data_IF_180903356032
#
_entry.id   IF_180903356032
#
_cell.length_a   1.000
_cell.length_b   1.000
_cell.length_c   1.000
_cell.angle_alpha   90.00
_cell.angle_beta   90.00
_cell.angle_gamma   90.00
#
_symmetry.space_group_name_H-M   'P 1'
#
loop_
_entity.id
_entity.type
_entity.pdbx_description
1 polymer ?
#
# COMPACT_ATOMS: atom_id res chain seq x y z
N UNK A 1 11.15 32.81 -58.83
CA UNK A 1 11.33 32.72 -60.49
C UNK A 1 12.21 31.40 -60.80
N UNK A 2 11.91 30.22 -61.84
CA UNK A 2 12.93 29.42 -62.32
C UNK A 2 13.41 28.55 -61.60
N UNK A 3 12.56 27.15 -62.34
CA UNK A 3 12.18 25.68 -61.95
C UNK A 3 13.71 25.44 -62.53
N UNK A 4 14.60 23.93 -61.87
CA UNK A 4 15.05 23.11 -62.72
C UNK A 4 14.78 21.93 -61.86
N UNK A 5 13.82 21.14 -63.07
CA UNK A 5 13.87 19.48 -62.76
C UNK A 5 15.16 18.66 -63.48
N UNK A 6 14.76 17.33 -63.18
CA UNK A 6 15.69 15.98 -63.58
C UNK A 6 16.22 15.56 -63.14
N UNK A 7 16.03 14.34 -62.36
CA UNK A 7 15.99 13.00 -62.70
C UNK A 7 17.57 12.21 -62.51
N UNK A 8 18.02 11.25 -62.23
CA UNK A 8 16.75 9.98 -61.78
C UNK A 8 18.17 8.92 -61.06
N UNK A 9 18.08 8.41 -59.75
CA UNK A 9 17.95 6.73 -59.99
C UNK A 9 19.44 6.22 -59.45
N UNK A 10 19.89 5.80 -58.39
CA UNK A 10 20.30 4.75 -58.04
C UNK A 10 20.70 4.37 -56.53
N UNK A 11 19.69 3.47 -56.18
CA UNK A 11 20.09 1.86 -55.25
C UNK A 11 20.85 2.17 -54.66
N UNK A 12 20.37 1.66 -53.52
CA UNK A 12 21.46 1.24 -52.57
C UNK A 12 20.91 0.98 -50.79
N UNK A 13 19.87 -0.14 -50.97
CA UNK A 13 19.59 -0.85 -49.62
C UNK A 13 20.59 -1.17 -48.45
N UNK A 14 20.43 -0.73 -47.37
CA UNK A 14 21.21 -1.43 -46.23
C UNK A 14 19.94 -1.03 -45.36
N UNK A 15 19.42 -2.15 -45.21
CA UNK A 15 18.19 -2.40 -43.92
C UNK A 15 19.19 -2.94 -42.70
N UNK A 16 18.96 -1.69 -41.55
CA UNK A 16 19.28 -2.61 -40.10
C UNK A 16 17.84 -2.02 -39.52
N UNK A 17 17.24 -3.36 -39.37
CA UNK A 17 15.95 -3.34 -39.09
C UNK A 17 16.54 -4.34 -37.54
N UNK A 18 16.74 -3.28 -36.40
CA UNK A 18 16.92 -4.49 -35.24
C UNK A 18 15.76 -4.30 -34.82
N UNK A 19 14.75 -5.15 -35.10
CA UNK A 19 13.58 -5.65 -34.61
C UNK A 19 13.71 -5.95 -32.66
N UNK A 20 13.80 -5.01 -31.96
CA UNK A 20 13.51 -5.37 -30.51
C UNK A 20 12.38 -5.52 -29.88
N UNK A 21 11.37 -6.92 -30.32
CA UNK A 21 10.30 -6.90 -30.08
C UNK A 21 10.64 -7.26 -28.56
N UNK A 22 10.09 -6.26 -27.95
CA UNK A 22 9.62 -6.37 -26.23
C UNK A 22 8.00 -6.77 -26.19
N UNK A 23 8.14 -8.17 -26.00
CA UNK A 23 6.87 -8.82 -25.71
C UNK A 23 6.07 -8.18 -24.66
N UNK A 24 5.38 -6.75 -24.79
CA UNK A 24 4.44 -6.70 -23.73
C UNK A 24 3.27 -6.95 -24.58
N UNK A 25 2.84 -7.68 -24.07
CA UNK A 25 1.50 -8.91 -24.18
C UNK A 25 0.56 -8.40 -23.08
N UNK A 26 -0.65 -6.93 -23.68
CA UNK A 26 -1.62 -7.01 -22.70
C UNK A 26 -1.86 -8.07 -21.96
N UNK A 27 -2.18 -8.50 -20.76
CA UNK A 27 -2.45 -9.39 -20.02
C UNK A 27 -4.06 -8.85 -19.72
N UNK A 28 -5.38 -9.68 -20.47
CA UNK A 28 -6.36 -9.38 -20.54
C UNK A 28 -6.88 -9.85 -18.55
N UNK A 29 -7.07 -9.02 -18.09
CA UNK A 29 -7.37 -9.84 -16.33
C UNK A 29 -8.51 -10.08 -16.74
N UNK A 30 -8.74 -11.69 -17.02
CA UNK A 30 -9.94 -12.88 -17.15
C UNK A 30 -9.20 -12.99 -15.50
N UNK A 31 -10.30 -12.89 -14.89
CA UNK A 31 -10.56 -13.68 -13.10
C UNK A 31 -10.28 -15.22 -13.55
N UNK A 32 -9.29 -15.52 -13.02
CA UNK A 32 -8.65 -17.26 -12.88
C UNK A 32 -10.10 -18.19 -12.67
N UNK A 33 -10.22 -19.13 -13.45
CA UNK A 33 -11.82 -19.69 -13.12
C UNK A 33 -11.29 -20.82 -12.02
N UNK A 34 -12.94 -20.05 -10.75
CA UNK A 34 -12.71 -20.69 -9.88
C UNK A 34 -11.85 -22.30 -9.50
N UNK A 35 -10.86 -22.44 -8.33
CA UNK A 35 -10.82 -23.84 -8.21
C UNK A 35 -12.18 -24.40 -7.61
N UNK A 36 -12.76 -25.50 -8.12
CA UNK A 36 -13.63 -26.12 -7.81
C UNK A 36 -14.34 -26.22 -6.13
N UNK A 37 -15.22 -26.43 -5.43
CA UNK A 37 -15.47 -26.19 -4.60
C UNK A 37 -15.35 -27.34 -3.48
N UNK A 38 -14.66 -28.47 -3.81
CA UNK A 38 -14.56 -29.54 -2.80
C UNK A 38 -12.90 -29.65 -2.23
N UNK A 39 -11.77 -28.86 -2.60
CA UNK A 39 -10.49 -29.10 -2.04
C UNK A 39 -10.46 -28.75 -0.13
N UNK A 40 -11.03 -29.54 -0.18
CA UNK A 40 -11.39 -29.14 1.50
C UNK A 40 -10.16 -29.69 2.10
N UNK A 41 -9.25 -29.15 2.25
CA UNK A 41 -7.53 -29.31 3.23
C UNK A 41 -8.45 -29.87 4.62
N UNK A 42 -8.72 -31.31 5.12
CA UNK A 42 -8.55 -31.55 6.67
C UNK A 42 -7.20 -31.86 6.87
N UNK A 43 -6.69 -30.61 7.13
CA UNK A 43 -5.42 -30.15 8.19
C UNK A 43 -6.16 -30.31 9.41
N UNK A 44 -6.03 -32.01 10.13
CA UNK A 44 -6.21 -31.89 11.82
C UNK A 44 -5.54 -31.30 12.65
N UNK A 45 -6.00 -30.12 13.41
CA UNK A 45 -5.39 -29.36 14.31
C UNK A 45 -5.03 -30.45 15.21
N UNK A 46 -3.81 -30.76 15.78
CA UNK A 46 -3.43 -31.34 17.14
C UNK A 46 -3.97 -30.68 18.48
N UNK A 47 -5.15 -31.48 19.31
CA UNK A 47 -5.93 -31.06 20.33
C UNK A 47 -4.70 -31.69 21.35
N UNK A 48 -3.63 -30.69 21.74
CA UNK A 48 -2.85 -31.42 22.76
C UNK A 48 -3.52 -30.34 24.13
N UNK A 49 -4.16 -30.17 24.47
CA UNK A 49 -4.73 -29.08 26.04
C UNK A 49 -4.03 -30.13 27.25
N UNK A 50 -2.62 -29.42 27.42
CA UNK A 50 -2.38 -29.87 29.17
C UNK A 50 -2.57 -28.49 29.65
N UNK A 51 -3.61 -28.76 30.69
CA UNK A 51 -3.80 -27.64 31.57
C UNK A 51 -2.50 -27.22 32.29
N UNK A 52 -1.67 -26.25 31.73
CA UNK A 52 -1.15 -25.22 33.12
C UNK A 52 -1.55 -24.61 33.84
N UNK A 53 -2.20 -25.16 35.09
CA UNK A 53 -2.30 -24.38 36.06
C UNK A 53 -1.10 -23.89 37.44
N UNK A 54 -0.67 -23.20 36.99
CA UNK A 54 0.56 -22.50 37.69
C UNK A 54 -0.19 -21.66 38.95
N UNK A 55 0.34 -21.18 39.65
CA UNK A 55 -0.20 -20.34 41.12
C UNK A 55 -0.02 -18.86 40.42
N UNK A 56 -1.26 -17.66 39.84
CA UNK A 56 -0.80 -16.65 40.15
C UNK A 56 0.08 -16.06 40.81
N UNK A 57 1.36 -15.55 41.03
CA UNK A 57 2.32 -14.53 41.88
C UNK A 57 1.61 -13.07 41.90
N UNK A 58 1.23 -12.49 43.20
CA UNK A 58 1.05 -11.08 42.64
C UNK A 58 2.09 -10.29 42.66
N UNK A 59 2.03 -9.89 41.55
CA UNK A 59 2.65 -8.77 40.29
C UNK A 59 3.40 -9.13 39.50
N UNK A 60 3.40 -10.31 39.10
CA UNK A 60 3.52 -10.20 37.30
C UNK A 60 2.83 -9.26 36.42
N UNK A 61 3.46 -7.51 36.10
CA UNK A 61 3.04 -7.09 34.93
C UNK A 61 2.80 -7.78 33.96
N UNK A 62 1.41 -8.18 33.09
CA UNK A 62 1.56 -8.57 32.13
C UNK A 62 2.70 -7.59 30.78
N UNK A 63 3.44 -8.87 30.13
CA UNK A 63 4.38 -7.94 29.38
C UNK A 63 3.88 -6.76 27.96
N UNK A 64 4.25 -5.33 28.08
CA UNK A 64 3.79 -4.80 26.91
C UNK A 64 4.25 -5.18 25.58
N UNK A 65 3.16 -4.87 25.10
CA UNK A 65 2.76 -5.46 23.27
C UNK A 65 4.08 -4.82 22.50
N UNK A 66 4.68 -5.83 22.20
CA UNK A 66 5.81 -5.36 21.23
C UNK A 66 5.39 -5.34 19.88
N UNK A 67 6.46 -4.82 19.13
CA UNK A 67 6.33 -5.25 17.88
C UNK A 67 7.62 -5.90 16.97
N UNK A 68 8.66 -5.40 17.77
CA UNK A 68 9.70 -5.88 17.51
C UNK A 68 10.48 -6.18 19.02
N UNK A 69 11.86 -7.76 18.41
CA UNK A 69 12.57 -7.19 19.96
C UNK A 69 12.98 -5.91 20.61
N UNK A 70 12.66 -5.63 21.52
CA UNK A 70 12.83 -4.60 21.95
C UNK A 70 11.90 -3.27 22.02
N UNK A 71 11.36 -3.18 21.08
CA UNK A 71 10.59 -1.88 20.64
C UNK A 71 8.64 -2.13 21.21
N UNK A 72 8.39 -1.54 22.24
CA UNK A 72 6.94 -1.99 22.59
C UNK A 72 6.60 -0.82 21.46
N UNK A 73 5.26 -1.28 21.54
CA UNK A 73 3.94 -0.52 21.06
C UNK A 73 3.75 0.68 21.46
N UNK A 74 2.96 1.79 21.32
CA UNK A 74 2.86 3.12 21.81
C UNK A 74 1.20 2.33 22.24
N UNK A 75 0.61 2.87 23.38
CA UNK A 75 -0.36 2.78 24.58
C UNK A 75 -1.52 3.20 23.12
N UNK A 76 -3.04 1.80 23.81
CA UNK A 76 -4.18 1.67 22.93
C UNK A 76 -3.55 1.03 21.12
N UNK A 77 -1.87 0.63 20.93
CA UNK A 77 -2.25 -0.26 19.88
C UNK A 77 -1.56 -1.81 20.09
N UNK A 78 -2.50 -2.20 20.99
CA UNK A 78 -2.08 -3.64 21.21
C UNK A 78 -2.64 -4.43 20.27
N UNK A 79 -4.05 -4.48 20.02
CA UNK A 79 -4.26 -4.69 18.59
C UNK A 79 -4.03 -4.86 17.59
N UNK A 80 -3.18 -3.34 17.12
CA UNK A 80 -3.22 -3.31 15.49
C UNK A 80 -1.66 -4.46 15.50
N UNK A 81 -0.80 -4.33 16.86
CA UNK A 81 0.49 -5.65 17.09
C UNK A 81 -0.07 -6.98 16.58
N UNK A 82 -1.39 -7.31 16.89
CA UNK A 82 -1.87 -8.55 16.83
C UNK A 82 -2.22 -8.86 15.28
N UNK A 83 -3.05 -7.50 14.81
CA UNK A 83 -3.86 -7.67 13.39
C UNK A 83 -3.08 -7.55 12.19
N UNK A 84 -2.16 -6.76 12.28
CA UNK A 84 -1.23 -6.40 11.25
C UNK A 84 -0.45 -7.42 10.98
N UNK A 85 0.01 -8.60 11.69
CA UNK A 85 1.10 -9.81 10.66
C UNK A 85 0.00 -10.33 9.78
N UNK A 86 -1.37 -10.60 10.34
CA UNK A 86 -2.40 -11.15 9.56
C UNK A 86 -2.79 -10.48 8.18
N UNK A 87 -3.07 -9.28 8.51
CA UNK A 87 -3.69 -8.59 7.39
C UNK A 87 -2.37 -8.02 6.28
N UNK A 88 -1.04 -7.68 6.61
CA UNK A 88 0.36 -7.98 5.96
C UNK A 88 -0.06 -9.48 5.20
N UNK A 89 -0.51 -10.66 4.87
CA UNK A 89 -1.04 -11.50 4.30
C UNK A 89 -2.10 -11.17 3.40
N UNK A 90 -3.26 -10.48 3.94
CA UNK A 90 -4.58 -10.14 3.13
C UNK A 90 -4.27 -9.39 1.35
N UNK A 91 -4.37 -9.46 0.35
CA UNK A 91 -4.15 -9.47 -0.78
C UNK A 91 -5.36 -8.30 -1.06
N UNK A 92 -5.40 -6.83 -1.17
CA UNK A 92 -6.37 -5.93 -1.05
C UNK A 92 -6.90 -5.92 -2.30
N UNK A 93 -6.01 -6.30 -3.68
CA UNK A 93 -6.48 -5.86 -5.20
C UNK A 93 -7.86 -7.24 -4.75
N UNK A 94 -7.58 -8.26 -4.65
CA UNK A 94 -8.43 -9.64 -4.87
C UNK A 94 -9.68 -9.04 -3.40
N UNK A 95 -9.95 -8.33 -3.23
CA UNK A 95 -10.96 -7.29 -2.21
C UNK A 95 -12.27 -7.32 -3.67
N UNK A 96 -11.62 -6.79 -4.59
CA UNK A 96 -12.20 -6.28 -5.75
C UNK A 96 -12.73 -7.54 -6.84
N UNK A 97 -14.02 -6.77 -7.30
CA UNK A 97 -14.64 -7.38 -8.56
C UNK A 97 -14.74 -6.12 -9.42
N UNK A 98 -14.26 -6.13 -10.28
CA UNK A 98 -14.27 -5.44 -11.56
C UNK A 98 -15.67 -5.52 -12.15
N UNK A 99 -15.79 -6.56 -12.18
CA UNK A 99 -16.94 -6.71 -13.38
C UNK A 99 -18.74 -6.52 -12.10
N UNK A 100 -18.36 -6.74 -10.71
CA UNK A 100 -19.53 -6.20 -9.84
C UNK A 100 -19.36 -4.67 -10.18
N UNK A 101 -18.22 -3.96 -10.10
CA UNK A 101 -18.08 -2.65 -10.15
C UNK A 101 -18.97 -1.95 -11.33
N UNK A 102 -18.28 -2.41 -12.11
CA UNK A 102 -18.93 -2.11 -13.52
C UNK A 102 -20.73 -2.53 -13.55
N UNK A 103 -21.08 -3.16 -13.06
CA UNK A 103 -22.39 -3.46 -13.36
C UNK A 103 -23.19 -2.52 -12.12
N UNK A 104 -22.71 -1.81 -11.13
CA UNK A 104 -23.26 -1.26 -10.26
C UNK A 104 -23.05 0.31 -10.49
N UNK A 105 -22.02 0.50 -11.02
CA UNK A 105 -21.62 2.03 -11.57
C UNK A 105 -22.22 2.19 -13.33
N UNK A 106 -22.49 1.17 -13.99
CA UNK A 106 -22.37 1.47 -15.28
C UNK A 106 -21.07 1.96 -16.28
N UNK A 107 -20.03 2.24 -15.39
CA UNK A 107 -18.76 2.86 -15.75
C UNK A 107 -17.78 1.48 -16.50
N UNK A 108 -17.23 1.73 -17.20
CA UNK A 108 -15.83 1.05 -17.49
C UNK A 108 -14.88 0.85 -16.39
N UNK A 109 -14.29 -0.70 -15.90
CA UNK A 109 -13.25 -0.44 -15.21
C UNK A 109 -11.72 -0.25 -15.99
N UNK A 110 -10.80 0.58 -15.40
CA UNK A 110 -10.29 1.40 -16.74
C UNK A 110 -9.00 0.66 -15.57
N UNK A 111 -8.55 0.52 -14.45
CA UNK A 111 -7.19 0.29 -13.71
C UNK A 111 -7.29 -0.42 -12.40
N UNK A 112 -7.24 -1.51 -12.21
CA UNK A 112 -6.85 -2.37 -10.85
C UNK A 112 -5.48 -2.15 -10.26
N UNK A 113 -5.00 -1.34 -9.27
CA UNK A 113 -3.48 -1.02 -9.06
C UNK A 113 -3.38 -1.03 -7.59
N UNK A 114 -2.43 -1.59 -7.24
CA UNK A 114 -2.22 -1.42 -5.60
C UNK A 114 -2.08 -0.03 -5.25
N UNK A 115 -2.38 0.44 -4.32
CA UNK A 115 -2.40 1.65 -4.03
C UNK A 115 -0.84 2.01 -3.56
N UNK A 116 -0.87 3.84 -2.93
CA UNK A 116 0.67 4.49 -2.96
C UNK A 116 1.30 3.35 -1.74
N UNK A 117 0.21 3.19 -0.43
CA UNK A 117 0.92 1.58 0.26
C UNK A 117 -0.03 0.51 0.11
N UNK A 118 1.38 -0.86 0.21
CA UNK A 118 0.81 -1.69 -0.14
C UNK A 118 -0.53 -2.96 0.75
N UNK A 119 -0.44 -1.64 1.55
CA UNK A 119 -2.52 -2.06 2.27
C UNK A 119 -3.61 -1.93 1.56
N UNK A 120 -3.39 -1.14 0.10
CA UNK A 120 -4.78 -0.24 -0.65
C UNK A 120 -4.40 -0.57 -1.57
N UNK A 121 -5.84 -0.94 -2.28
CA UNK A 121 -5.77 -0.76 -3.61
C UNK A 121 -7.16 -0.41 -4.60
N UNK A 122 -6.64 -0.17 -5.61
CA UNK A 122 -7.32 1.39 -6.33
C UNK A 122 -8.08 0.54 -7.73
N UNK A 123 -9.41 0.51 -7.59
CA UNK A 123 -10.13 0.12 -8.53
C UNK A 123 -10.63 1.59 -9.28
N UNK A 124 -10.11 1.59 -10.67
CA UNK A 124 -10.38 3.32 -11.45
C UNK A 124 -11.43 2.63 -12.68
N UNK A 125 -12.28 3.38 -12.18
CA UNK A 125 -13.32 3.01 -13.39
C UNK A 125 -13.76 4.72 -13.81
N UNK A 126 -13.89 4.93 -15.42
CA UNK A 126 -14.46 5.31 -16.35
C UNK A 126 -15.73 5.57 -17.74
N UNK A 127 -16.28 6.51 -17.44
CA UNK A 127 -17.53 6.41 -18.62
C UNK A 127 -16.97 6.15 -19.63
N UNK A 128 -17.86 4.92 -20.49
CA UNK A 128 -17.07 4.51 -21.66
C UNK A 128 -17.10 5.37 -23.02
N UNK A 129 -16.42 4.84 -23.87
CA UNK A 129 -16.45 5.45 -25.44
C UNK A 129 -15.95 6.95 -25.36
N UNK A 130 -15.47 8.05 -24.04
CA UNK A 130 -14.81 9.08 -25.08
C UNK A 130 -13.28 9.08 -24.95
N UNK A 131 -12.78 9.24 -25.94
CA UNK A 131 -11.55 9.90 -26.36
C UNK A 131 -10.48 10.11 -25.36
N UNK A 132 -11.04 10.73 -24.12
CA UNK A 132 -10.51 11.64 -22.94
C UNK A 132 -10.85 10.62 -21.74
N UNK A 133 -10.55 9.42 -21.65
CA UNK A 133 -10.58 8.34 -20.18
C UNK A 133 -10.36 9.02 -19.25
N UNK A 134 -11.37 9.83 -18.32
CA UNK A 134 -11.81 10.70 -17.27
C UNK A 134 -12.01 10.02 -16.17
N UNK A 135 -11.59 9.40 -15.00
CA UNK A 135 -12.04 8.31 -13.98
C UNK A 135 -13.29 9.01 -13.20
N UNK A 136 -14.19 8.31 -13.45
CA UNK A 136 -15.73 8.37 -12.64
C UNK A 136 -16.15 7.88 -11.72
N UNK A 137 -15.44 7.17 -11.24
CA UNK A 137 -15.41 6.32 -9.97
C UNK A 137 -13.96 5.61 -9.51
N UNK A 138 -13.98 5.95 -8.67
CA UNK A 138 -12.89 5.18 -7.50
C UNK A 138 -13.25 4.44 -6.40
N UNK A 139 -13.10 3.26 -6.66
CA UNK A 139 -13.15 2.22 -5.18
C UNK A 139 -11.31 1.83 -4.78
N UNK A 140 -11.53 2.24 -3.29
CA UNK A 140 -10.44 2.16 -2.92
C UNK A 140 -10.63 1.09 -1.70
N UNK A 141 -9.80 0.17 -2.00
CA UNK A 141 -9.83 -1.41 -0.49
C UNK A 141 -8.80 -1.02 -0.12
N UNK A 142 -8.75 -0.97 1.18
CA UNK A 142 -7.74 -0.83 2.33
C UNK A 142 -7.89 -1.69 3.65
N UNK A 143 -6.58 -2.56 3.67
CA UNK A 143 -6.82 -3.52 4.76
C UNK A 143 -5.55 -2.96 5.93
N UNK A 144 -6.47 -2.94 6.83
CA UNK A 144 -6.12 -2.14 7.88
C UNK A 144 -6.20 -0.72 8.36
N UNK A 145 -7.64 -0.02 8.09
CA UNK A 145 -7.99 0.92 8.22
C UNK A 145 -8.31 1.15 9.87
N UNK A 146 -8.30 2.51 10.37
CA UNK A 146 -8.77 2.47 11.88
C UNK A 146 -10.51 2.06 11.70
N UNK A 147 -10.73 1.48 12.51
CA UNK A 147 -12.31 1.40 12.41
C UNK A 147 -13.30 2.47 12.84
N UNK A 148 -12.56 3.66 13.48
CA UNK A 148 -13.68 4.29 13.68
C UNK A 148 -14.44 4.93 15.01
N UNK A 149 -15.43 5.56 14.61
CA UNK A 149 -16.25 5.73 15.56
C UNK A 149 -17.54 5.06 15.46
N UNK A 150 -18.19 4.15 16.33
CA UNK A 150 -19.09 3.06 16.28
C UNK A 150 -20.28 4.05 15.77
N UNK A 151 -20.93 3.92 14.63
CA UNK A 151 -22.27 4.05 13.76
C UNK A 151 -22.88 2.73 13.81
N UNK A 152 -24.11 2.54 13.90
CA UNK A 152 -25.05 1.26 13.54
C UNK A 152 -24.30 0.50 12.75
N UNK A 153 -24.03 -1.04 12.84
CA UNK A 153 -23.79 -1.55 11.93
C UNK A 153 -24.56 -1.63 10.99
N UNK A 154 -24.37 -2.12 9.34
CA UNK A 154 -25.30 -2.48 8.42
C UNK A 154 -25.23 -3.31 8.23
N UNK A 155 -26.10 -4.76 7.73
CA UNK A 155 -25.52 -6.09 7.50
C UNK A 155 -25.77 -6.18 5.59
N UNK A 156 -25.26 -6.47 4.97
CA UNK A 156 -24.80 -6.38 3.65
C UNK A 156 -24.41 -7.95 3.18
N UNK A 157 -25.47 -8.23 1.93
CA UNK A 157 -25.00 -9.55 1.89
C UNK A 157 -24.08 -10.56 2.79
N UNK A 158 -25.05 -10.16 4.38
CA UNK A 158 -25.07 -11.21 5.20
C UNK A 158 -23.55 -11.23 6.13
N UNK A 159 -22.90 -9.83 5.91
CA UNK A 159 -22.16 -9.23 6.66
C UNK A 159 -21.94 -7.95 7.32
N UNK A 160 -21.54 -7.62 8.08
CA UNK A 160 -21.47 -6.30 9.00
C UNK A 160 -20.42 -5.40 8.84
N UNK A 161 -21.10 -4.38 7.85
CA UNK A 161 -20.39 -2.80 7.91
C UNK A 161 -20.80 -2.15 8.27
N UNK A 162 -19.96 -1.02 8.80
CA UNK A 162 -20.14 0.70 9.82
C UNK A 162 -19.70 1.16 8.19
N UNK A 163 -20.69 2.17 8.12
CA UNK A 163 -20.34 3.63 7.74
C UNK A 163 -19.58 4.16 8.50
N UNK A 164 -18.46 4.86 7.76
CA UNK A 164 -17.91 6.11 8.78
C UNK A 164 -18.35 7.59 8.00
N UNK A 165 -18.32 8.30 8.93
CA UNK A 165 -19.01 9.70 8.45
C UNK A 165 -17.61 10.37 7.94
N UNK A 166 -17.98 10.96 6.87
CA UNK A 166 -16.93 11.79 6.31
C UNK A 166 -16.07 12.76 7.50
N UNK A 167 -14.76 13.24 7.35
CA UNK A 167 -14.55 14.03 8.33
C UNK A 167 -14.17 15.49 8.34
N UNK A 168 -15.11 16.17 6.80
CA UNK A 168 -15.11 17.35 7.06
C UNK A 168 -16.71 17.38 6.06
N UNK A 169 -17.47 18.29 5.81
CA UNK A 169 -18.62 18.69 5.18
C UNK A 169 -18.66 18.60 3.75
N UNK A 170 -17.40 19.47 3.28
CA UNK A 170 -16.38 19.26 1.73
C UNK A 170 -16.59 18.05 1.28
N UNK A 171 -16.63 16.64 1.90
CA UNK A 171 -16.44 15.17 1.69
C UNK A 171 -17.83 14.73 1.68
N UNK A 172 -18.81 15.33 2.20
CA UNK A 172 -20.34 14.75 2.38
C UNK A 172 -21.19 14.35 0.87
N UNK A 173 -21.55 13.51 0.68
CA UNK A 173 -22.11 13.51 -1.18
C UNK A 173 -20.98 13.20 -1.92
N UNK A 174 -19.56 13.32 -1.84
CA UNK A 174 -18.68 12.66 -2.84
C UNK A 174 -17.89 11.77 -2.58
N UNK A 175 -18.09 11.26 -1.36
CA UNK A 175 -17.24 9.91 -1.28
C UNK A 175 -18.40 9.39 0.06
N UNK A 176 -18.18 7.66 0.29
CA UNK A 176 -18.21 6.88 0.80
C UNK A 176 -17.51 5.85 1.91
N UNK A 177 -17.22 5.78 3.21
CA UNK A 177 -16.61 5.17 3.82
C UNK A 177 -17.31 3.99 4.41
N UNK A 178 -16.95 2.49 3.78
CA UNK A 178 -17.56 1.12 4.87
C UNK A 178 -16.50 0.55 5.12
N UNK A 179 -16.38 0.40 6.35
CA UNK A 179 -15.60 -0.88 7.15
C UNK A 179 -15.84 -2.12 7.44
N UNK A 180 -15.38 -3.29 7.65
CA UNK A 180 -15.47 -4.35 7.64
C UNK A 180 -14.76 -4.53 8.91
N UNK A 181 -15.29 -4.98 10.31
CA UNK A 181 -14.23 -5.05 11.41
C UNK A 181 -13.12 -6.67 11.57
N UNK A 182 -12.11 -6.48 11.69
CA UNK A 182 -11.30 -7.31 11.76
C UNK A 182 -10.57 -7.64 12.71
N UNK A 183 -10.68 -6.36 13.66
CA UNK A 183 -9.94 -6.32 15.03
C UNK A 183 -11.06 -5.22 15.80
N UNK A 184 -10.57 -5.19 17.06
CA UNK A 184 -10.91 -4.18 18.07
C UNK A 184 -10.95 -2.83 17.57
N UNK A 185 -10.12 -2.48 16.87
CA UNK A 185 -9.44 -1.19 16.35
C UNK A 185 -9.38 -0.82 15.04
N UNK A 186 -9.03 -2.20 14.12
CA UNK A 186 -8.81 -2.17 12.84
C UNK A 186 -10.16 -2.97 11.56
N UNK A 187 -9.88 -2.58 10.86
CA UNK A 187 -10.98 -2.96 9.83
C UNK A 187 -10.32 -3.17 8.20
N UNK A 188 -10.97 -3.49 7.40
CA UNK A 188 -11.13 -3.55 6.10
C UNK A 188 -11.62 -2.32 5.76
N UNK A 189 -11.58 -1.59 4.70
CA UNK A 189 -12.75 -0.19 4.17
C UNK A 189 -12.37 -0.50 2.70
N UNK A 190 -13.62 -0.26 2.44
CA UNK A 190 -13.76 0.08 1.01
C UNK A 190 -14.46 1.75 1.16
N UNK A 191 -13.43 2.39 0.44
CA UNK A 191 -13.49 3.60 0.28
C UNK A 191 -14.24 4.26 -1.44
N UNK A 192 -15.49 4.94 -1.44
CA UNK A 192 -15.86 4.90 -2.79
C UNK A 192 -15.81 6.56 -2.95
N UNK A 193 -15.28 6.57 -4.11
CA UNK A 193 -15.40 8.37 -4.81
C UNK A 193 -15.86 8.68 -5.94
N UNK A 194 -17.14 9.23 -6.07
CA UNK A 194 -17.26 10.37 -7.40
C UNK A 194 -16.25 11.25 -7.69
N UNK A 195 -15.36 10.60 -9.23
CA UNK A 195 -14.63 12.03 -9.46
C UNK A 195 -14.59 13.02 -10.44
N UNK A 196 -15.93 12.22 -11.05
CA UNK A 196 -16.58 13.35 -12.20
C UNK A 196 -16.77 14.79 -11.54
N UNK A 197 -16.97 15.99 -12.37
CA UNK A 197 -17.65 16.89 -12.53
C UNK A 197 -19.23 17.16 -12.44
N UNK A 198 -20.23 16.16 -13.23
CA UNK A 198 -21.23 15.96 -13.76
C UNK A 198 -21.75 15.32 -12.21
N UNK A 199 -22.98 15.66 -11.82
CA UNK A 199 -23.83 14.82 -10.97
C UNK A 199 -23.83 13.07 -11.17
N UNK A 200 -23.57 12.39 -10.29
CA UNK A 200 -23.60 11.05 -10.41
C UNK A 200 -25.00 10.70 -10.63
N UNK A 201 -25.48 9.59 -10.96
CA UNK A 201 -26.64 9.11 -10.82
C UNK A 201 -27.22 8.40 -9.85
N UNK A 202 -26.14 7.91 -8.75
CA UNK A 202 -26.29 7.68 -7.30
C UNK A 202 -25.36 8.07 -6.66
N UNK A 203 -25.83 8.22 -5.46
CA UNK A 203 -24.80 8.35 -4.29
C UNK A 203 -23.38 7.42 -3.97
N UNK A 204 -22.40 8.09 -3.75
CA UNK A 204 -21.24 7.14 -3.16
C UNK A 204 -21.54 5.92 -2.43
N UNK A 205 -22.28 6.26 -1.50
CA UNK A 205 -22.74 5.14 -0.68
C UNK A 205 -23.97 4.18 -1.43
N UNK A 206 -24.96 4.48 -1.68
CA UNK A 206 -25.41 3.84 -2.89
C UNK A 206 -24.43 2.80 -3.22
N UNK A 207 -23.73 3.25 -4.37
CA UNK A 207 -22.64 2.47 -4.88
C UNK A 207 -21.92 1.73 -4.27
N UNK A 208 -21.80 2.17 -2.60
CA UNK A 208 -20.72 1.21 -1.82
C UNK A 208 -21.40 -0.09 -1.33
N UNK A 209 -22.61 0.33 -0.81
CA UNK A 209 -23.84 -0.98 -0.25
C UNK A 209 -24.00 -1.74 -1.91
N UNK A 210 -24.10 -1.48 -2.82
CA UNK A 210 -24.79 -2.06 -4.08
C UNK A 210 -23.49 -3.06 -4.49
N UNK A 211 -22.22 -2.65 -4.38
CA UNK A 211 -21.10 -3.25 -5.06
C UNK A 211 -20.85 -4.08 -3.76
N UNK A 212 -21.10 -3.87 -2.62
CA UNK A 212 -20.35 -5.07 -1.37
C UNK A 212 -21.70 -5.86 -1.32
N UNK A 213 -22.95 -5.99 -1.35
CA UNK A 213 -23.34 -7.10 -1.85
C UNK A 213 -23.18 -7.82 -3.00
N UNK A 214 -22.71 -7.66 -3.71
CA UNK A 214 -21.97 -8.01 -5.17
C UNK A 214 -20.75 -8.77 -4.80
N UNK A 215 -19.53 -7.98 -4.18
CA UNK A 215 -18.65 -8.35 -3.69
C UNK A 215 -18.14 -9.19 -2.40
N UNK A 216 -19.67 -9.30 -1.66
CA UNK A 216 -19.32 -9.91 -0.50
C UNK A 216 -18.38 -11.04 -0.29
N UNK A 217 -18.15 -11.70 -0.83
CA UNK A 217 -18.06 -12.94 -0.66
C UNK A 217 -15.87 -13.43 -0.50
N UNK A 218 -15.64 -11.74 -1.19
CA UNK A 218 -14.42 -11.53 -1.58
C UNK A 218 -14.38 -10.84 0.13
N UNK A 219 -15.24 -10.57 0.80
CA UNK A 219 -14.66 -9.84 1.80
C UNK A 219 -15.18 -10.82 2.93
N UNK A 220 -15.85 -11.55 3.07
CA UNK A 220 -16.24 -12.31 4.05
C UNK A 220 -15.23 -13.33 4.39
N UNK A 221 -14.33 -13.41 3.33
CA UNK A 221 -12.98 -14.70 3.33
C UNK A 221 -12.02 -13.46 2.52
N UNK A 222 -11.30 -12.90 3.16
CA UNK A 222 -10.69 -12.15 1.78
C UNK A 222 -9.42 -13.08 1.53
N UNK A 223 -8.68 -13.13 0.21
CA UNK A 223 -7.85 -14.02 -0.39
C UNK A 223 -6.84 -12.99 0.22
N UNK A 224 -5.41 -14.47 0.20
CA UNK A 224 -4.13 -13.97 1.04
C UNK A 224 -3.17 -14.03 -0.56
N UNK A 225 -2.41 -12.85 -0.32
CA UNK A 225 -1.49 -12.25 -1.20
C UNK A 225 -0.33 -14.30 -2.02
N UNK A 226 -0.51 -15.10 -0.86
CA UNK A 226 0.10 -16.43 -1.34
C UNK A 226 -1.04 -17.17 -2.26
N UNK A 227 -2.59 -16.91 -2.55
CA UNK A 227 -3.11 -17.21 -3.27
C UNK A 227 -3.23 -16.80 -4.76
N UNK A 228 -2.13 -15.98 -4.78
CA UNK A 228 -1.89 -15.66 -6.35
C UNK A 228 -3.26 -15.33 -7.47
N UNK A 229 -4.32 -14.74 -7.01
CA UNK A 229 -5.36 -14.41 -7.51
C UNK A 229 -4.76 -12.54 -8.09
N UNK A 230 -4.03 -12.19 -7.69
CA UNK A 230 -3.48 -11.11 -8.46
C UNK A 230 -1.96 -10.79 -8.90
N UNK A 231 -1.98 -10.35 -9.94
CA UNK A 231 -0.19 -10.43 -10.21
C UNK A 231 0.24 -8.88 -11.01
N UNK A 232 1.68 -8.78 -10.42
CA UNK A 232 2.50 -9.38 -9.79
C UNK A 232 2.20 -9.67 -8.58
N UNK A 233 3.26 -10.64 -8.16
CA UNK A 233 3.48 -11.27 -6.34
C UNK A 233 4.24 -9.95 -5.95
N UNK A 234 3.87 -8.94 -5.73
CA UNK A 234 4.64 -7.89 -4.25
C UNK A 234 5.75 -8.27 -3.24
N UNK A 235 6.71 -8.92 -3.71
CA UNK A 235 7.83 -9.30 -2.60
C UNK A 235 7.94 -8.74 -1.48
N UNK A 236 7.71 -7.37 -1.23
CA UNK A 236 8.17 -6.89 0.38
C UNK A 236 6.94 -6.36 0.74
N UNK A 237 5.64 -6.87 0.02
CA UNK A 237 4.13 -6.93 1.08
C UNK A 237 4.02 -7.91 2.06
N UNK A 238 5.13 -8.66 2.43
CA UNK A 238 4.83 -9.82 3.45
C UNK A 238 5.58 -9.02 4.78
N UNK A 239 6.62 -7.94 4.41
CA UNK A 239 7.77 -7.75 5.23
C UNK A 239 6.94 -6.90 6.36
N UNK A 240 7.50 -7.29 7.25
CA UNK A 240 6.98 -5.90 8.57
C UNK A 240 8.31 -5.06 8.56
N UNK A 241 7.22 -3.64 8.91
CA UNK A 241 8.60 -2.38 8.13
C UNK A 241 9.34 -2.13 10.26
N UNK A 242 8.78 -2.95 11.00
CA UNK A 242 9.53 -2.16 12.27
C UNK A 242 10.16 -3.73 12.63
N UNK A 243 10.32 -4.94 12.12
CA UNK A 243 11.49 -6.22 12.02
C UNK A 243 12.88 -5.84 11.99
N UNK A 244 12.64 -5.21 11.25
CA UNK A 244 14.50 -3.93 10.49
C UNK A 244 14.82 -3.18 11.31
N UNK A 245 13.81 -2.73 12.33
CA UNK A 245 14.72 -1.28 13.10
C UNK A 245 14.61 -1.54 14.75
N UNK A 246 15.38 -2.64 14.97
CA UNK A 246 15.75 -3.08 16.18
C UNK A 246 17.01 -2.73 16.69
N UNK A 247 18.17 -2.99 16.08
CA UNK A 247 19.14 -2.06 15.84
C UNK A 247 18.91 -0.68 15.71
N UNK A 248 18.36 0.22 14.90
CA UNK A 248 18.25 1.54 15.07
C UNK A 248 17.53 2.36 15.89
N UNK A 249 16.48 1.50 17.05
CA UNK A 249 15.82 1.71 17.91
C UNK A 249 16.61 1.56 18.93
N UNK A 250 17.56 1.03 19.16
CA UNK A 250 18.77 1.28 20.32
C UNK A 250 19.97 2.46 20.02
N UNK A 251 20.19 2.86 18.99
CA UNK A 251 20.47 4.08 18.45
C UNK A 251 19.76 5.54 19.26
N UNK A 252 18.47 5.50 18.89
CA UNK A 252 17.62 6.32 19.14
C UNK A 252 17.00 6.90 20.37
N UNK A 253 18.10 5.74 21.69
CA UNK A 253 17.76 6.22 23.00
C UNK A 253 16.64 4.93 23.84
N UNK A 254 16.70 5.45 25.14
CA UNK A 254 15.67 4.22 25.93
C UNK A 254 14.15 4.85 25.74
N UNK A 255 13.74 3.88 25.74
CA UNK A 255 12.22 4.36 26.05
C UNK A 255 11.47 4.88 24.62
N UNK A 256 12.10 3.99 23.77
CA UNK A 256 11.53 4.15 22.00
C UNK A 256 10.07 3.24 22.21
N UNK A 257 9.36 4.21 21.26
CA UNK A 257 7.94 3.08 20.88
C UNK A 257 7.58 3.59 19.27
N UNK A 258 7.18 2.23 18.98
CA UNK A 258 6.36 2.44 17.85
C UNK A 258 5.06 2.64 17.31
N UNK A 259 5.45 3.57 16.84
CA UNK A 259 3.08 3.89 16.48
C UNK A 259 3.10 3.00 14.76
N UNK A 260 2.38 2.35 14.65
CA UNK A 260 1.95 1.64 13.50
C UNK A 260 0.35 2.50 12.79
N UNK A 261 0.87 3.44 12.13
CA UNK A 261 0.02 3.66 11.24
C UNK A 261 -1.15 2.51 10.13
N UNK A 262 -0.39 2.12 9.60
CA UNK A 262 -1.24 0.98 8.82
C UNK A 262 -0.21 -0.05 8.86
N UNK A 263 -0.59 -1.58 8.42
CA UNK A 263 0.59 -3.00 8.33
C UNK A 263 1.75 -2.32 7.83
N UNK A 264 1.85 -1.89 6.94
CA UNK A 264 3.12 -1.63 5.91
C UNK A 264 3.98 -0.07 6.49
N UNK A 265 3.67 0.49 7.50
CA UNK A 265 4.24 1.59 7.79
C UNK A 265 4.76 1.28 9.67
N UNK A 266 5.62 2.15 10.11
CA UNK A 266 6.13 2.17 11.06
C UNK A 266 7.21 3.26 11.45
N UNK A 267 6.24 3.65 12.79
CA UNK A 267 7.14 4.96 13.30
C UNK A 267 7.43 4.89 14.17
N UNK A 268 9.07 5.35 15.15
CA UNK A 268 9.73 4.99 15.59
C UNK A 268 9.43 6.84 16.26
N UNK A 269 9.60 6.29 17.80
CA UNK A 269 9.77 7.94 18.41
C UNK A 269 10.08 7.62 19.83
N UNK A 270 11.33 8.23 20.00
CA UNK A 270 11.67 8.57 21.50
C UNK A 270 11.21 9.42 21.92
N UNK A 271 10.54 8.57 23.41
CA UNK A 271 10.00 9.72 24.65
C UNK A 271 10.85 9.70 25.54
N UNK A 272 11.77 9.90 25.77
CA UNK A 272 12.83 10.29 26.82
C UNK A 272 14.42 10.24 26.32
N UNK A 273 14.78 11.22 26.19
CA UNK A 273 16.01 11.48 25.93
C UNK A 273 16.96 12.40 27.09
N UNK A 274 18.19 11.57 27.06
CA UNK A 274 18.61 12.44 27.95
C UNK A 274 19.25 13.41 27.81
N UNK A 275 19.15 14.64 28.18
CA UNK A 275 19.58 16.11 28.20
C UNK A 275 21.12 16.11 27.69
N UNK A 276 21.61 16.52 26.30
CA UNK A 276 22.93 15.95 26.10
C UNK A 276 23.03 14.98 24.82
N UNK A 277 22.31 14.12 24.61
CA UNK A 277 22.01 12.82 23.24
C UNK A 277 21.70 13.86 22.11
N UNK A 278 22.65 13.57 20.92
CA UNK A 278 21.56 13.75 20.00
C UNK A 278 20.09 13.53 19.81
N UNK A 279 18.60 14.49 19.59
CA UNK A 279 17.92 14.04 19.32
C UNK A 279 16.69 14.37 21.12
N UNK A 280 17.81 14.27 21.85
CA UNK A 280 17.21 14.69 23.14
C UNK A 280 16.17 16.18 23.18
N UNK A 281 14.65 16.15 23.71
CA UNK A 281 14.06 16.96 23.65
C UNK A 281 13.15 17.87 22.16
N UNK A 282 13.67 16.72 20.80
CA UNK A 282 12.77 17.15 20.02
C UNK A 282 12.26 16.33 19.42
N UNK A 283 12.12 15.28 20.07
CA UNK A 283 11.22 13.61 19.53
C UNK A 283 11.78 13.19 18.65
N UNK A 284 12.83 12.36 18.55
CA UNK A 284 13.52 11.72 17.22
C UNK A 284 12.62 10.83 16.75
N UNK A 285 11.63 11.04 15.60
CA UNK A 285 10.82 10.45 14.79
C UNK A 285 11.41 9.66 13.60
N UNK A 286 11.35 8.48 13.28
CA UNK A 286 11.80 7.55 12.30
C UNK A 286 10.62 7.22 11.59
N UNK A 287 10.23 7.40 10.47
CA UNK A 287 9.33 6.57 9.56
C UNK A 287 9.62 5.66 8.47
N UNK A 288 9.03 4.66 8.41
CA UNK A 288 9.53 3.55 7.30
C UNK A 288 8.29 3.22 6.93
N UNK A 289 8.02 3.60 5.74
CA UNK A 289 6.74 2.62 4.80
C UNK A 289 7.06 2.21 3.50
N UNK A 290 6.27 0.71 3.30
CA UNK A 290 6.59 -0.15 2.03
C UNK A 290 5.47 0.41 1.75
N UNK A 291 5.88 0.11 -0.02
CA UNK A 291 5.15 0.84 -0.84
C UNK A 291 5.08 1.13 -2.03
N UNK A 292 4.36 1.42 -3.00
CA UNK A 292 4.41 1.89 -4.52
C UNK A 292 4.73 2.97 -4.65
N UNK A 293 5.90 3.41 -5.66
CA UNK A 293 6.03 4.98 -6.64
C UNK A 293 6.95 4.73 -7.56
N UNK A 294 6.32 5.65 -8.19
CA UNK A 294 7.17 6.00 -9.56
C UNK A 294 8.84 5.86 -9.42
N UNK A 295 9.46 5.14 -10.33
CA UNK A 295 10.82 5.05 -9.62
C UNK A 295 11.68 6.33 -9.58
N UNK A 296 12.25 6.58 -7.86
CA UNK A 296 12.40 7.59 -7.78
C UNK A 296 13.98 8.23 -8.32
N UNK A 297 14.11 7.09 -8.92
CA UNK A 297 15.45 7.73 -9.64
C UNK A 297 15.18 8.37 -10.56
N UNK A 298 14.03 8.62 -11.36
CA UNK A 298 13.77 9.58 -12.12
C UNK A 298 13.55 10.72 -11.59
N UNK A 299 13.81 11.51 -10.65
CA UNK A 299 14.32 12.55 -9.67
C UNK A 299 15.41 13.14 -9.88
N UNK A 300 16.16 12.29 -10.49
CA UNK A 300 17.81 12.40 -10.54
C UNK A 300 18.25 13.00 -12.50
N UNK A 301 17.19 12.19 -12.92
CA UNK A 301 17.37 12.62 -14.71
C UNK A 301 16.63 14.06 -14.76
N UNK A 302 15.91 14.35 -13.72
CA UNK A 302 14.91 16.00 -14.37
C UNK A 302 15.77 17.01 -13.80
N UNK A 303 17.14 16.85 -13.21
CA UNK A 303 18.37 17.89 -12.46
C UNK A 303 17.26 18.52 -11.47
N UNK A 304 16.63 17.78 -10.76
CA UNK A 304 15.72 18.44 -9.75
C UNK A 304 16.12 19.03 -8.58
N UNK A 305 16.05 19.65 -8.01
CA UNK A 305 17.17 20.72 -7.00
C UNK A 305 17.10 19.60 -5.68
N UNK A 306 17.89 19.34 -5.07
CA UNK A 306 18.00 18.93 -3.49
C UNK A 306 18.06 17.54 -3.74
N UNK A 307 17.69 16.37 -4.62
CA UNK A 307 17.95 15.20 -4.72
C UNK A 307 19.29 14.47 -5.12
N UNK A 308 19.46 13.84 -4.42
CA UNK A 308 21.02 13.02 -4.61
C UNK A 308 20.64 11.61 -4.35
N UNK A 309 21.78 10.82 -5.15
CA UNK A 309 21.91 9.29 -5.39
C UNK A 309 22.58 8.93 -4.26
N UNK A 310 21.40 7.56 -3.73
CA UNK A 310 22.23 6.81 -2.80
C UNK A 310 21.91 5.50 -3.05
N UNK A 311 22.85 4.78 -2.11
CA UNK A 311 22.86 2.95 -2.37
C UNK A 311 22.72 2.55 -1.25
N UNK A 312 22.06 1.71 -1.09
CA UNK A 312 21.63 1.45 0.34
C UNK A 312 21.19 -0.09 0.27
N UNK A 313 22.28 -1.52 0.89
CA UNK A 313 22.26 -2.88 0.71
C UNK A 313 22.23 -3.11 -0.51
N UNK A 314 22.88 -1.90 -1.85
CA UNK A 314 23.24 -2.47 -3.26
C UNK A 314 22.22 -1.63 -3.91
N UNK A 315 20.98 -1.57 -3.27
CA UNK A 315 19.85 -1.21 -3.94
C UNK A 315 20.27 0.42 -4.17
N UNK A 316 19.68 0.57 -5.44
CA UNK A 316 19.32 2.69 -5.70
C UNK A 316 18.56 3.02 -5.50
N UNK A 317 18.71 4.58 -5.20
CA UNK A 317 17.50 5.22 -4.42
C UNK A 317 17.83 6.55 -4.56
N UNK A 318 17.00 7.52 -4.01
CA UNK A 318 17.22 8.92 -4.14
C UNK A 318 17.04 9.57 -2.78
N UNK A 319 18.05 10.52 -2.17
CA UNK A 319 17.29 11.22 -0.90
C UNK A 319 17.75 13.04 -1.12
N UNK A 320 16.41 13.66 -0.32
CA UNK A 320 16.56 14.93 -0.35
C UNK A 320 16.10 15.44 1.60
N UNK A 321 16.60 16.19 1.53
CA UNK A 321 16.83 17.31 2.65
C UNK A 321 15.35 17.91 2.51
N UNK A 322 14.49 18.19 3.21
CA UNK A 322 13.49 18.82 3.04
C UNK A 322 13.75 19.93 4.86
N UNK A 323 13.21 21.41 4.56
CA UNK A 323 12.47 22.39 6.12
C UNK A 323 11.54 21.28 6.30
N UNK A 324 12.27 21.45 7.46
CA UNK A 324 10.71 21.20 8.16
C UNK A 324 10.69 22.38 9.53
N UNK A 325 9.75 22.64 10.17
CA UNK A 325 9.32 23.74 11.39
C UNK A 325 10.27 23.50 12.66
N UNK A 326 11.07 21.60 13.12
CA UNK A 326 12.22 21.27 14.27
C UNK A 326 13.02 21.38 13.55
N UNK A 327 13.71 21.62 12.34
CA UNK A 327 14.67 21.41 11.76
C UNK A 327 14.35 20.42 10.38
N UNK A 328 15.77 20.38 9.48
CA UNK A 328 15.41 19.68 8.34
C UNK A 328 15.06 18.37 8.53
N UNK A 329 14.42 17.56 7.43
CA UNK A 329 13.95 16.36 7.40
C UNK A 329 14.68 15.73 6.17
N UNK A 330 15.02 14.54 6.77
CA UNK A 330 15.94 14.16 5.76
C UNK A 330 14.59 12.45 4.93
N UNK A 331 14.51 12.59 3.96
CA UNK A 331 13.40 11.52 3.02
C UNK A 331 14.28 10.44 2.36
N UNK A 332 14.34 9.28 2.13
CA UNK A 332 14.91 8.54 1.78
C UNK A 332 13.91 7.29 0.72
N UNK A 333 14.13 7.13 -0.89
CA UNK A 333 13.41 6.39 -1.31
C UNK A 333 13.99 5.34 -1.88
N UNK A 334 14.17 4.03 -1.54
CA UNK A 334 15.20 3.23 -2.16
C UNK A 334 14.42 1.99 -3.05
N UNK A 335 14.84 2.17 -4.21
CA UNK A 335 13.62 0.64 -4.54
C UNK A 335 14.46 -0.89 -4.31
N UNK A 336 13.03 -1.42 -3.94
CA UNK A 336 13.13 -2.57 -2.91
C UNK A 336 12.90 -3.75 -4.37
N UNK A 337 12.61 -3.63 -4.86
CA UNK A 337 12.61 -4.56 -6.30
C UNK A 337 11.96 -3.45 -7.97
N UNK A 338 12.82 -3.70 -9.00
CA UNK A 338 12.66 -3.13 -9.67
C UNK A 338 12.27 -4.35 -11.31
N UNK A 339 12.60 -5.38 -10.73
CA UNK A 339 11.94 -7.04 -11.43
C UNK A 339 10.21 -6.61 -11.64
N UNK A 340 9.97 -6.12 -11.08
CA UNK A 340 8.62 -5.63 -11.09
C UNK A 340 8.22 -4.86 -11.05
N UNK A 341 7.56 -4.34 -12.08
CA UNK A 341 7.21 -3.17 -12.37
C UNK A 341 5.82 -3.26 -12.52
N UNK A 342 4.46 -1.91 -12.33
CA UNK A 342 2.93 -1.62 -11.84
C UNK A 342 3.07 -0.76 -13.04
N UNK A 343 2.21 -0.77 -14.25
CA UNK A 343 1.63 0.39 -15.05
C UNK A 343 0.44 0.92 -14.02
N UNK A 344 0.73 1.83 -13.85
CA UNK A 344 -0.92 2.70 -13.23
C UNK A 344 -1.47 3.07 -14.08
N UNK A 345 -1.21 3.83 -15.31
CA UNK A 345 -2.29 3.29 -16.86
C UNK A 345 -1.84 2.60 -17.68
N UNK A 346 -2.38 1.33 -18.07
CA UNK A 346 -2.29 0.62 -19.47
C UNK A 346 -2.44 1.61 -20.72
N UNK A 347 -3.22 2.37 -20.49
CA UNK A 347 -3.98 3.20 -22.20
C UNK A 347 -3.57 4.19 -22.08
N UNK A 348 -2.35 4.90 -20.80
CA UNK A 348 -1.83 6.33 -21.22
C UNK A 348 -0.50 5.93 -21.72
N UNK A 349 -0.21 5.87 -23.05
CA UNK A 349 1.35 6.13 -23.34
C UNK A 349 1.88 6.90 -23.07
N UNK A 350 3.09 6.69 -22.00
CA UNK A 350 4.19 7.49 -21.59
C UNK A 350 3.85 6.94 -20.07
N UNK A 351 2.75 6.29 -19.30
CA UNK A 351 2.52 5.63 -17.97
C UNK A 351 3.95 5.36 -17.45
N UNK A 352 4.47 5.95 -16.30
CA UNK A 352 5.87 5.45 -15.50
C UNK A 352 5.33 4.52 -14.76
N UNK A 353 6.15 3.51 -14.93
CA UNK A 353 6.18 2.26 -13.80
C UNK A 353 6.43 2.41 -12.37
N UNK A 354 5.17 1.88 -11.62
CA UNK A 354 5.97 2.19 -10.23
C UNK A 354 6.49 1.02 -9.95
N UNK A 355 7.05 1.13 -8.82
CA UNK A 355 8.22 0.02 -8.71
C UNK A 355 8.12 -0.10 -7.15
N UNK A 356 8.79 -1.36 -6.43
CA UNK A 356 8.58 -1.63 -5.43
C UNK A 356 9.20 -0.94 -4.43
N UNK A 357 8.98 0.01 -3.34
CA UNK A 357 9.68 0.98 -2.69
C UNK A 357 10.08 0.82 -1.22
N UNK A 358 11.03 1.38 -0.56
CA UNK A 358 11.62 1.31 1.07
C UNK A 358 11.16 3.23 0.88
N UNK A 359 10.15 3.89 1.73
CA UNK A 359 10.58 4.96 2.18
C UNK A 359 11.08 5.04 3.47
N UNK A 360 11.96 6.09 3.87
CA UNK A 360 12.32 6.38 5.13
C UNK A 360 12.58 7.66 5.46
N UNK A 361 11.56 8.33 6.39
CA UNK A 361 12.09 9.90 6.75
C UNK A 361 12.68 9.57 8.34
N UNK A 362 13.75 10.62 8.66
CA UNK A 362 14.34 10.67 9.67
C UNK A 362 14.89 12.21 9.74
N UNK A 363 15.19 12.80 10.76
CA UNK A 363 16.33 13.61 11.41
C UNK A 363 17.62 13.95 10.54
N UNK A 364 17.97 12.91 10.17
CA UNK A 364 19.68 12.80 9.72
C UNK A 364 19.16 11.72 7.92
N UNK A 365 20.08 11.69 7.15
CA UNK A 365 20.04 10.70 6.05
C UNK A 365 20.80 9.69 6.92
N UNK A 366 22.14 9.45 7.50
CA UNK A 366 22.85 8.33 7.93
C UNK A 366 21.52 7.74 8.82
N UNK A 367 20.87 8.13 9.84
CA UNK A 367 19.65 7.23 10.30
C UNK A 367 18.39 6.85 9.35
N UNK A 368 18.62 7.45 8.68
CA UNK A 368 17.23 6.69 7.36
C UNK A 368 18.10 5.82 6.00
N UNK A 369 19.39 6.04 5.99
CA UNK A 369 20.12 4.76 5.77
C UNK A 369 20.00 3.50 6.31
N UNK A 370 20.69 3.92 7.43
CA UNK A 370 20.63 2.50 8.51
C UNK A 370 19.29 1.80 8.67
N UNK A 371 18.23 2.37 8.85
CA UNK A 371 16.47 1.78 8.90
C UNK A 371 16.01 0.81 7.66
N UNK A 372 16.71 1.93 6.23
CA UNK A 372 16.35 1.33 4.93
C UNK A 372 16.78 -0.15 4.89
N UNK A 373 18.43 -0.08 5.10
CA UNK A 373 19.18 -1.11 5.11
C UNK A 373 18.66 -2.58 6.49
N UNK A 374 18.07 -1.86 6.95
CA UNK A 374 17.91 -3.17 8.27
C UNK A 374 16.71 -3.56 7.71
N UNK A 375 15.51 -2.90 7.10
CA UNK A 375 14.60 -3.15 6.60
C UNK A 375 14.38 -4.53 5.11
N UNK A 376 15.54 -3.29 4.40
CA UNK A 376 15.83 -4.46 3.17
C UNK A 376 16.52 -5.66 3.81
N UNK A 377 17.41 -5.53 4.61
CA UNK A 377 17.97 -6.98 4.86
C UNK A 377 17.23 -7.97 5.00
N UNK A 378 15.48 -7.94 5.02
CA UNK A 378 14.24 -8.76 5.34
C UNK A 378 14.18 -9.64 3.72
N UNK A 379 14.46 -9.06 2.78
CA UNK A 379 14.13 -9.65 1.06
C UNK A 379 15.46 -10.69 0.83
N UNK A 380 16.39 -10.50 1.52
CA UNK A 380 17.48 -11.91 1.74
C UNK A 380 17.15 -13.21 1.58
#
# INVERSE_FOLDING_TARGET
MLTFRGSALAAGAVLLAAAVAACSTPIPGTALPQPPPDAAATGAVPSGRTPVTAPSRPGSRTPEPQVAPGIAAMPGQADKVAAYPLMRRIDPCALHDPAAAARVTGARPDELVPGRHLNACELVLSAGDTAVRLPTWRLTATVGADRGQRVAPEVIAGIEFTEIPPASTAEQGRSCRMVRGFGPTTALELLVRHEATAPAPQTPCAVARAYLAEAGKWWDAPALRADKLTTPTLRIADLDPCAGLTSVASELGQGVRASLPHPHGCSLLATKGEPGQPGAGKGARLTVELGMAIDPRALLDNATPGYVAVTVAGRPGVSTRRPAAAGSTCELAVVADDTVTVRADQTRDGARAAVQVVTVSAAECPLAVRAADGVLALIR
#
